data_IF_230149203275
#
_entry.id   IF_230149203275
#
_cell.length_a   1.000
_cell.length_b   1.000
_cell.length_c   1.000
_cell.angle_alpha   90.00
_cell.angle_beta   90.00
_cell.angle_gamma   90.00
#
_symmetry.space_group_name_H-M   'P 1'
#
loop_
_entity.id
_entity.type
_entity.pdbx_description
1 polymer ?
#
# COMPACT_ATOMS: atom_id res chain seq x y z
N UNK A 1 -8.33 -16.78 -7.82
CA UNK A 1 -9.74 -15.50 -7.64
C UNK A 1 -10.81 -15.85 -8.13
N UNK A 2 -11.07 -17.56 -8.57
CA UNK A 2 -12.60 -18.08 -8.89
C UNK A 2 -13.64 -17.72 -7.39
N UNK A 3 -12.82 -17.94 -6.15
CA UNK A 3 -13.37 -17.99 -5.09
C UNK A 3 -13.69 -16.56 -4.45
N UNK A 4 -12.95 -15.63 -5.33
CA UNK A 4 -13.31 -14.05 -4.71
C UNK A 4 -14.87 -13.82 -4.75
N UNK A 5 -15.09 -12.90 -3.98
CA UNK A 5 -16.46 -12.34 -4.41
C UNK A 5 -16.27 -11.37 -5.20
N UNK A 6 -17.64 -10.46 -6.02
CA UNK A 6 -17.47 -9.74 -6.57
C UNK A 6 -17.05 -8.15 -6.40
N UNK A 7 -15.91 -7.45 -6.61
CA UNK A 7 -15.49 -6.40 -5.86
C UNK A 7 -14.17 -5.99 -6.74
N UNK A 8 -13.48 -4.88 -6.32
CA UNK A 8 -12.26 -4.50 -7.21
C UNK A 8 -10.96 -4.48 -6.01
N UNK A 9 -10.01 -5.31 -6.56
CA UNK A 9 -8.93 -5.99 -5.84
C UNK A 9 -7.72 -5.61 -6.43
N UNK A 10 -6.74 -5.62 -5.71
CA UNK A 10 -5.30 -5.43 -6.06
C UNK A 10 -4.52 -6.77 -5.57
N UNK A 11 -3.37 -6.99 -6.88
CA UNK A 11 -2.65 -8.07 -6.73
C UNK A 11 -1.37 -7.76 -6.59
N UNK A 12 -0.78 -7.83 -5.54
CA UNK A 12 0.78 -7.38 -5.39
C UNK A 12 1.37 -8.56 -5.43
N UNK A 13 2.39 -8.72 -6.43
CA UNK A 13 3.34 -9.78 -7.17
C UNK A 13 4.79 -9.41 -6.60
N UNK A 14 5.00 -9.89 -5.29
CA UNK A 14 6.29 -9.56 -4.63
C UNK A 14 7.21 -10.56 -4.62
N UNK A 15 8.65 -10.39 -4.37
CA UNK A 15 9.46 -11.27 -4.12
C UNK A 15 9.65 -12.24 -3.75
N UNK A 16 8.39 -12.12 -2.40
CA UNK A 16 8.08 -13.49 -1.58
C UNK A 16 6.92 -13.70 -1.78
N UNK A 17 6.10 -13.91 -2.16
CA UNK A 17 5.06 -13.94 -3.08
C UNK A 17 4.25 -13.09 -3.08
N UNK A 18 2.50 -13.62 -3.50
CA UNK A 18 1.41 -12.51 -3.91
C UNK A 18 0.75 -12.15 -3.13
N UNK A 19 0.41 -11.22 -2.90
CA UNK A 19 -0.45 -10.43 -1.52
C UNK A 19 -1.77 -10.13 -2.84
N UNK A 20 -2.78 -10.57 -2.35
CA UNK A 20 -4.53 -10.21 -2.74
C UNK A 20 -5.42 -9.04 -2.23
N UNK A 21 -5.57 -7.89 -1.87
CA UNK A 21 -6.19 -6.92 -1.37
C UNK A 21 -7.20 -6.69 -1.72
N UNK A 22 -8.60 -6.78 -1.05
CA UNK A 22 -9.61 -6.24 -1.94
C UNK A 22 -10.04 -4.44 -1.32
N UNK A 23 -10.33 -3.59 -2.27
CA UNK A 23 -10.12 -2.36 -2.27
C UNK A 23 -11.67 -1.82 -1.78
N UNK A 24 -11.52 -0.82 -0.75
CA UNK A 24 -12.72 -0.48 -0.08
C UNK A 24 -13.50 1.11 -1.03
N UNK A 25 -13.58 1.06 -2.50
CA UNK A 25 -14.17 2.67 -3.35
C UNK A 25 -15.36 3.42 -2.36
N UNK A 26 -16.01 2.32 -1.37
CA UNK A 26 -17.18 3.16 -1.35
C UNK A 26 -16.72 4.22 0.46
N UNK A 27 -16.00 3.65 0.88
CA UNK A 27 -15.30 3.69 2.16
C UNK A 27 -14.03 4.53 2.13
N UNK A 28 -13.58 4.98 0.75
CA UNK A 28 -11.90 5.25 0.59
C UNK A 28 -12.33 5.95 -0.82
N UNK A 29 -13.01 6.57 -1.22
CA UNK A 29 -13.11 6.48 -2.74
C UNK A 29 -12.04 7.31 -3.47
N UNK A 30 -11.17 8.20 -2.85
CA UNK A 30 -9.97 9.47 -3.10
C UNK A 30 -8.78 8.01 -3.32
N UNK A 31 -8.74 7.74 -2.00
CA UNK A 31 -7.36 6.78 -1.72
C UNK A 31 -7.53 5.51 -2.65
N UNK A 32 -8.94 4.55 -2.64
CA UNK A 32 -8.79 4.01 -3.90
C UNK A 32 -8.53 4.38 -5.48
N UNK A 33 -8.95 5.30 -6.01
CA UNK A 33 -8.72 6.15 -6.92
C UNK A 33 -7.16 6.37 -7.42
N UNK A 34 -6.84 6.93 -6.52
CA UNK A 34 -5.36 7.04 -6.46
C UNK A 34 -4.60 5.87 -6.11
N UNK A 35 -5.00 4.99 -5.43
CA UNK A 35 -3.84 3.99 -5.71
C UNK A 35 -4.12 2.99 -7.39
N UNK A 36 -5.25 3.29 -7.16
CA UNK A 36 -5.45 2.62 -8.62
C UNK A 36 -5.04 3.11 -10.28
N UNK A 37 -5.13 4.38 -9.51
CA UNK A 37 -4.52 5.12 -11.13
C UNK A 37 -3.16 4.89 -11.39
N UNK A 38 -2.54 5.02 -10.09
CA UNK A 38 -1.19 5.05 -10.05
C UNK A 38 -0.63 3.67 -10.41
N UNK A 39 -1.21 2.52 -9.70
CA UNK A 39 -1.07 1.42 -10.03
C UNK A 39 -0.99 0.80 -11.74
N UNK A 40 -2.27 1.21 -12.09
CA UNK A 40 -2.43 1.51 -13.65
C UNK A 40 -2.12 1.93 -14.53
N UNK A 41 -0.60 3.21 -14.29
CA UNK A 41 -0.17 4.12 -14.48
C UNK A 41 -0.97 4.86 -15.96
N UNK A 42 -2.59 5.31 -15.38
CA UNK A 42 -3.30 6.45 -15.98
C UNK A 42 -3.56 7.25 -15.12
N UNK A 43 -2.65 7.40 -14.22
CA UNK A 43 -2.93 8.96 -12.84
C UNK A 43 -1.82 9.61 -12.98
N UNK A 44 -1.41 11.11 -13.77
CA UNK A 44 -0.26 11.38 -13.46
C UNK A 44 0.33 11.98 -12.39
N UNK A 45 1.39 11.89 -11.91
CA UNK A 45 2.69 12.49 -10.73
C UNK A 45 3.65 12.59 -11.52
N UNK A 46 4.58 13.75 -10.42
CA UNK A 46 5.67 14.17 -10.70
C UNK A 46 6.77 13.07 -10.54
N UNK A 47 7.63 13.02 -11.37
CA UNK A 47 8.59 12.01 -11.29
C UNK A 47 9.73 12.35 -10.55
N UNK A 48 9.91 11.67 -9.21
CA UNK A 48 10.89 12.23 -8.07
C UNK A 48 12.63 12.45 -8.82
N UNK A 49 12.90 11.84 -10.13
CA UNK A 49 14.16 12.09 -10.39
C UNK A 49 14.43 12.77 -11.53
N UNK A 50 13.55 13.46 -12.16
CA UNK A 50 13.30 14.49 -13.72
C UNK A 50 12.80 15.44 -12.89
N UNK A 51 11.87 15.44 -12.03
CA UNK A 51 10.96 16.61 -12.00
C UNK A 51 9.54 16.79 -12.74
N UNK A 52 9.77 15.83 -13.77
CA UNK A 52 8.76 16.15 -14.95
C UNK A 52 7.16 15.49 -14.87
N UNK A 53 6.17 15.93 -15.11
CA UNK A 53 5.22 15.30 -14.93
C UNK A 53 4.83 13.75 -16.06
N UNK A 54 4.73 12.87 -15.62
CA UNK A 54 4.34 11.53 -16.86
C UNK A 54 3.22 10.80 -16.09
N UNK A 55 3.09 9.45 -16.45
CA UNK A 55 2.54 8.86 -16.41
C UNK A 55 2.75 7.22 -16.76
N UNK A 56 2.69 6.47 -15.40
CA UNK A 56 3.68 5.06 -15.84
C UNK A 56 3.27 4.61 -15.07
N UNK A 57 3.21 2.85 -14.72
CA UNK A 57 2.67 1.90 -13.50
C UNK A 57 3.83 2.27 -12.41
N UNK A 58 3.18 2.99 -11.68
CA UNK A 58 4.33 3.78 -10.73
C UNK A 58 4.71 2.66 -9.51
N UNK A 59 3.93 1.69 -8.84
CA UNK A 59 4.32 1.13 -8.28
C UNK A 59 5.30 -0.28 -8.37
N UNK A 60 5.08 -0.81 -9.60
CA UNK A 60 6.01 -2.26 -10.66
C UNK A 60 7.64 -1.47 -10.47
N UNK A 61 8.14 -2.36 -9.16
CA UNK A 61 9.66 -2.36 -9.26
C UNK A 61 9.95 -1.58 -7.92
N UNK A 62 8.93 -1.16 -7.06
CA UNK A 62 9.22 -0.56 -5.86
C UNK A 62 9.32 -1.46 -4.69
N UNK A 63 9.71 -1.09 -3.74
CA UNK A 63 10.40 -2.02 -2.60
C UNK A 63 9.39 -1.37 -1.08
N UNK A 64 9.14 -2.66 -0.60
CA UNK A 64 9.11 -2.56 1.21
C UNK A 64 10.57 -1.65 1.98
N UNK A 65 10.36 -0.61 2.01
CA UNK A 65 11.64 0.00 2.94
C UNK A 65 11.73 0.01 4.18
N UNK A 66 10.26 -0.42 4.81
CA UNK A 66 10.30 -0.38 6.24
C UNK A 66 9.43 -1.43 6.65
N UNK A 67 10.06 -2.61 7.19
CA UNK A 67 8.76 -3.63 7.77
C UNK A 67 9.38 -3.87 9.16
N UNK A 68 8.09 -4.02 10.26
CA UNK A 68 8.42 -3.90 11.50
C UNK A 68 7.41 -5.53 11.79
N UNK A 69 7.86 -6.88 12.28
CA UNK A 69 7.28 -7.67 12.98
C UNK A 69 6.06 -7.59 14.04
N UNK A 70 5.13 -8.41 13.23
CA UNK A 70 3.85 -8.23 14.72
C UNK A 70 3.50 -6.57 14.68
N UNK A 71 3.79 -5.68 13.41
CA UNK A 71 2.97 -4.30 13.01
C UNK A 71 2.95 -3.92 11.63
N UNK A 72 3.68 -3.96 10.58
CA UNK A 72 3.63 -3.91 9.20
C UNK A 72 4.52 -3.89 8.48
N UNK A 73 4.36 -3.65 7.23
CA UNK A 73 5.07 -3.90 6.05
C UNK A 73 4.90 -2.02 5.34
N UNK A 74 5.63 -1.59 4.81
CA UNK A 74 5.66 -0.28 4.29
C UNK A 74 6.20 -0.37 2.90
N UNK A 75 5.50 0.39 2.01
CA UNK A 75 6.16 0.48 0.46
C UNK A 75 5.36 1.66 -0.30
N UNK A 76 5.40 1.93 -1.67
CA UNK A 76 4.78 2.95 -2.42
C UNK A 76 5.94 3.92 -1.96
N UNK A 77 7.29 4.39 -1.92
CA UNK A 77 7.78 4.99 -1.56
C UNK A 77 8.51 5.29 -3.29
N UNK A 78 9.06 6.12 -4.05
CA UNK A 78 9.56 6.03 -6.01
C UNK A 78 10.99 6.09 -5.10
N UNK A 79 11.46 6.50 -4.16
CA UNK A 79 12.77 6.52 -3.82
C UNK A 79 13.59 5.56 -3.27
N UNK A 80 12.72 4.81 -2.02
CA UNK A 80 12.55 3.38 -1.47
C UNK A 80 13.08 4.11 0.07
N UNK A 81 13.68 5.07 -0.01
CA UNK A 81 13.79 6.22 1.17
C UNK A 81 12.61 6.42 2.56
N UNK A 82 11.65 6.41 2.41
CA UNK A 82 10.75 7.01 2.54
C UNK A 82 9.91 8.56 2.50
N UNK A 83 10.52 8.75 2.36
CA UNK A 83 10.80 10.44 1.81
C UNK A 83 9.96 10.72 0.59
N UNK A 84 10.14 10.09 -0.17
CA UNK A 84 9.52 10.41 -1.50
C UNK A 84 7.85 10.15 -1.73
N UNK A 85 7.31 10.26 -2.60
CA UNK A 85 5.78 10.60 -2.88
C UNK A 85 5.42 10.51 -4.85
N UNK A 86 4.27 11.45 -4.54
CA UNK A 86 3.94 11.34 -6.00
C UNK A 86 4.05 12.61 -6.64
N UNK A 87 4.28 13.73 -5.84
CA UNK A 87 4.64 15.67 -5.77
C UNK A 87 2.70 16.00 -5.64
N UNK A 88 2.07 15.17 -4.95
CA UNK A 88 0.98 16.20 -4.32
C UNK A 88 0.43 15.06 -3.08
N UNK A 89 -0.23 15.62 -2.33
CA UNK A 89 -1.43 15.34 -1.33
C UNK A 89 -2.55 15.18 -1.52
N UNK A 90 -3.52 14.04 -0.51
CA UNK A 90 -4.78 14.25 -0.56
C UNK A 90 -5.44 13.68 0.59
N UNK A 91 -6.60 14.38 1.20
CA UNK A 91 -7.08 14.22 2.40
C UNK A 91 -7.33 13.13 2.79
N UNK A 92 -7.33 12.66 4.30
CA UNK A 92 -7.90 11.58 4.46
C UNK A 92 -8.71 11.38 4.79
N UNK A 93 -9.81 9.92 4.81
CA UNK A 93 -11.16 9.42 4.89
C UNK A 93 -11.51 8.48 5.70
N UNK A 94 -11.78 8.85 6.87
CA UNK A 94 -12.12 8.01 7.87
C UNK A 94 -13.61 7.52 7.96
N UNK A 95 -13.57 5.98 7.42
CA UNK A 95 -15.21 5.37 7.30
C UNK A 95 -15.66 4.90 8.53
N UNK A 96 -16.12 5.06 9.00
CA UNK A 96 -16.82 4.64 10.66
C UNK A 96 -17.11 2.69 10.59
N UNK A 97 -16.89 2.46 9.86
CA UNK A 97 -17.18 0.37 9.27
C UNK A 97 -15.79 0.33 8.96
N UNK A 98 -14.73 1.14 9.15
CA UNK A 98 -12.93 0.48 9.25
C UNK A 98 -12.56 0.54 10.48
N UNK A 99 -11.86 -0.31 11.01
CA UNK A 99 -10.87 -0.14 11.74
C UNK A 99 -9.78 -1.11 11.44
N UNK A 100 -8.47 -0.42 12.45
CA UNK A 100 -7.44 -1.65 12.66
C UNK A 100 -7.64 -2.67 13.63
N UNK A 101 -8.66 -3.33 13.53
CA UNK A 101 -9.32 -4.41 14.54
C UNK A 101 -8.42 -5.84 14.49
N UNK A 102 -7.44 -6.03 13.02
CA UNK A 102 -7.52 -7.22 13.26
C UNK A 102 -6.05 -6.79 12.01
N UNK A 103 -4.75 -8.14 11.37
CA UNK A 103 -4.66 -8.02 10.92
C UNK A 103 -4.50 -8.11 8.87
N UNK A 104 -4.25 -7.25 8.27
CA UNK A 104 -4.12 -7.27 7.33
C UNK A 104 -5.00 -6.10 6.18
N UNK A 105 -4.42 -4.77 7.47
CA UNK A 105 -5.33 -3.77 6.84
C UNK A 105 -4.66 -3.50 6.08
N UNK A 106 -5.06 -2.69 4.45
CA UNK A 106 -4.31 -2.05 3.86
C UNK A 106 -4.40 -0.51 4.02
N UNK A 107 -3.51 0.27 3.94
CA UNK A 107 -4.03 1.58 4.37
C UNK A 107 -2.54 2.44 3.88
N UNK A 108 -2.90 4.19 3.71
CA UNK A 108 -2.28 4.80 3.89
C UNK A 108 -1.39 5.38 4.47
N UNK A 109 0.06 5.56 4.41
CA UNK A 109 1.01 6.16 4.92
C UNK A 109 1.23 7.16 4.98
N UNK A 110 1.32 8.33 5.78
CA UNK A 110 1.25 9.92 6.10
C UNK A 110 2.27 10.17 7.04
N UNK A 111 2.45 12.00 6.91
CA UNK A 111 3.43 12.26 7.58
C UNK A 111 2.85 13.49 8.68
N UNK A 112 1.01 13.16 8.74
CA UNK A 112 -0.20 14.19 9.23
C UNK A 112 -0.92 14.00 8.60
N UNK A 113 -2.24 15.26 9.21
CA UNK A 113 -3.32 14.96 8.49
C UNK A 113 -3.67 15.62 7.13
N UNK A 114 -3.96 15.19 6.24
CA UNK A 114 -3.75 14.95 4.79
C UNK A 114 -2.78 15.34 4.28
N UNK A 115 -2.25 14.27 4.69
CA UNK A 115 -0.93 14.29 3.13
C UNK A 115 -0.58 12.80 2.86
N UNK A 116 -1.64 12.45 2.35
CA UNK A 116 -1.66 10.70 1.68
C UNK A 116 -0.97 11.14 0.17
N UNK A 117 -0.11 10.80 0.09
CA UNK A 117 0.16 10.37 -1.41
C UNK A 117 0.59 9.21 -1.93
N UNK A 118 1.68 8.51 -2.40
CA UNK A 118 1.74 7.56 -2.69
C UNK A 118 1.98 5.67 -1.79
N UNK A 119 2.50 6.35 -0.76
CA UNK A 119 3.35 5.34 0.63
C UNK A 119 1.93 4.73 1.07
N UNK A 120 1.85 3.54 1.51
CA UNK A 120 0.98 2.31 2.22
C UNK A 120 1.60 1.67 2.82
N UNK A 121 0.73 1.43 3.25
CA UNK A 121 1.40 -0.09 4.65
C UNK A 121 0.16 -1.18 4.67
N UNK A 122 0.56 -2.45 4.90
CA UNK A 122 -0.26 -3.20 5.24
C UNK A 122 0.12 -4.32 6.60
N UNK A 123 -0.93 -4.27 7.53
CA UNK A 123 -0.95 -4.40 8.71
C UNK A 123 -0.32 -6.06 8.97
N UNK A 124 0.20 -6.33 9.91
CA UNK A 124 0.61 -7.78 10.08
C UNK A 124 0.25 -8.01 11.99
N UNK A 125 -0.91 -7.28 12.51
CA UNK A 125 -1.39 -7.24 13.92
C UNK A 125 -2.53 -6.28 13.76
N UNK A 126 -3.33 -6.23 15.07
CA UNK A 126 -4.13 -5.39 15.49
C UNK A 126 -3.35 -4.00 15.89
N UNK A 127 -3.60 -2.68 14.97
CA UNK A 127 -2.99 -1.84 15.74
C UNK A 127 -3.90 -0.64 15.55
N UNK A 128 -4.84 -0.53 16.61
CA UNK A 128 -5.82 0.31 17.08
C UNK A 128 -5.88 1.65 17.43
N UNK A 129 -4.56 1.64 17.75
CA UNK A 129 -3.72 3.27 17.75
C UNK A 129 -3.29 3.84 16.29
N UNK A 130 -3.86 3.36 15.49
CA UNK A 130 -3.46 4.27 13.95
C UNK A 130 -5.26 4.22 13.94
N UNK A 131 -6.26 3.76 14.47
CA UNK A 131 -7.70 4.51 14.21
C UNK A 131 -7.70 6.09 13.84
N UNK A 132 -7.98 6.46 13.07
CA UNK A 132 -8.57 8.01 13.16
C UNK A 132 -7.17 9.05 12.48
N UNK A 133 -6.49 8.09 12.27
CA UNK A 133 -4.92 8.53 12.10
C UNK A 133 -4.21 8.55 10.48
N UNK A 134 -4.93 7.37 10.01
CA UNK A 134 -4.36 6.61 8.49
C UNK A 134 -5.71 6.20 7.90
N UNK A 135 -5.81 6.62 6.47
CA UNK A 135 -6.87 6.16 5.86
C UNK A 135 -6.75 4.67 5.79
N UNK A 136 -7.89 3.55 5.76
CA UNK A 136 -8.00 2.40 5.42
C UNK A 136 -8.75 3.04 3.99
N UNK A 137 -7.65 1.64 2.97
CA UNK A 137 -8.82 1.96 1.65
C UNK A 137 -8.67 0.24 0.91
N UNK A 138 -8.02 -0.51 2.24
CA UNK A 138 -8.36 -1.88 1.21
C UNK A 138 -8.27 -3.15 2.46
N UNK A 139 -8.22 -4.38 2.66
CA UNK A 139 -7.43 -5.60 3.38
C UNK A 139 -7.33 -6.67 2.57
N UNK A 140 -5.94 -7.76 3.57
CA UNK A 140 -5.76 -8.52 2.46
C UNK A 140 -7.05 -9.61 2.86
N UNK A 141 -7.12 -10.44 1.38
CA UNK A 141 -7.87 -11.72 1.19
C UNK A 141 -7.11 -12.81 0.72
N UNK A 142 -6.23 -12.88 0.54
CA UNK A 142 -5.26 -13.81 0.68
C UNK A 142 -3.83 -13.20 0.21
N UNK A 143 -2.83 -14.11 1.04
CA UNK A 143 -1.37 -14.11 1.32
C UNK A 143 -1.03 -13.25 2.41
N UNK A 144 -1.73 -13.32 3.65
CA UNK A 144 -1.27 -12.54 4.87
C UNK A 144 -0.07 -13.55 5.47
N UNK A 145 -0.12 -14.66 5.29
CA UNK A 145 1.45 -15.46 5.31
C UNK A 145 2.38 -14.68 4.77
N UNK A 146 2.21 -13.91 3.47
CA UNK A 146 3.23 -13.61 2.73
C UNK A 146 3.92 -12.05 3.47
N UNK A 147 2.66 -11.39 3.93
CA UNK A 147 3.00 -9.92 4.74
C UNK A 147 3.24 -9.98 5.76
N UNK A 148 3.48 -11.72 6.88
CA UNK A 148 3.86 -11.68 8.11
C UNK A 148 5.28 -12.40 7.53
N UNK A 149 5.90 -13.10 6.43
CA UNK A 149 7.18 -13.56 6.07
C UNK A 149 7.82 -12.50 5.21
N UNK A 150 7.18 -11.10 4.70
CA UNK A 150 8.06 -9.64 4.56
C UNK A 150 7.99 -9.36 6.12
N UNK A 151 7.48 -9.30 6.71
CA UNK A 151 7.58 -8.59 7.85
C UNK A 151 8.87 -9.14 9.32
N UNK A 152 9.34 -10.18 8.82
CA UNK A 152 10.18 -10.62 9.57
C UNK A 152 11.53 -11.12 8.91
N UNK A 153 11.51 -10.35 7.54
CA UNK A 153 13.22 -10.61 6.98
C UNK A 153 14.21 -9.53 7.83
N UNK A 154 15.49 -10.22 7.75
CA UNK A 154 16.32 -9.46 8.12
C UNK A 154 16.32 -7.75 7.61
N UNK A 155 16.43 -7.01 8.63
CA UNK A 155 16.52 -5.46 8.78
C UNK A 155 17.51 -5.25 9.08
N UNK A 156 17.54 -3.48 8.74
CA UNK A 156 18.78 -2.99 9.69
C UNK A 156 18.14 -2.22 10.59
N UNK A 157 19.24 -1.28 11.24
CA UNK A 157 18.76 0.17 12.38
C UNK A 157 17.35 0.59 11.98
N UNK A 158 17.09 0.82 10.51
CA UNK A 158 16.29 1.60 10.25
C UNK A 158 14.89 1.04 9.55
N UNK A 159 14.70 -0.38 10.01
CA UNK A 159 13.79 -1.37 9.98
C UNK A 159 13.94 -1.55 8.41
N UNK A 160 14.61 -1.31 7.38
CA UNK A 160 14.81 -1.71 6.05
C UNK A 160 15.41 -2.74 6.00
N UNK A 161 14.82 -3.70 4.82
CA UNK A 161 15.32 -4.99 4.52
C UNK A 161 16.56 -4.93 4.12
N UNK A 162 17.42 -5.93 4.20
CA UNK A 162 18.43 -6.20 4.28
C UNK A 162 18.71 -6.44 2.81
N UNK A 163 18.17 -7.35 2.20
CA UNK A 163 17.66 -8.24 0.99
C UNK A 163 16.79 -7.15 0.69
N UNK A 164 16.23 -6.61 -0.85
CA UNK A 164 15.25 -5.59 -1.21
C UNK A 164 14.05 -7.02 -1.15
N UNK A 165 12.75 -6.61 -1.23
CA UNK A 165 11.79 -6.62 -0.76
C UNK A 165 11.02 -5.97 -2.20
N UNK A 166 10.63 -6.67 -3.31
CA UNK A 166 10.36 -5.93 -4.50
C UNK A 166 9.20 -6.15 -5.14
N UNK A 167 7.93 -5.11 -5.26
CA UNK A 167 6.90 -4.89 -5.49
C UNK A 167 7.00 -5.42 -7.22
N UNK A 168 7.11 -6.97 -8.04
CA UNK A 168 7.53 -6.49 -9.66
C UNK A 168 6.23 -6.53 -9.89
N UNK A 169 4.81 -6.07 -9.75
CA UNK A 169 4.24 -6.09 -10.12
C UNK A 169 2.88 -5.49 -9.26
N UNK A 170 1.96 -4.35 -9.80
CA UNK A 170 0.76 -4.40 -8.64
C UNK A 170 -0.34 -4.26 -10.20
N UNK A 171 -1.36 -5.10 -9.95
CA UNK A 171 -2.26 -5.28 -10.60
C UNK A 171 -3.54 -4.90 -10.04
N UNK A 172 -4.63 -4.27 -10.95
CA UNK A 172 -5.68 -4.20 -10.62
C UNK A 172 -6.75 -4.97 -11.13
N UNK A 173 -7.67 -5.55 -10.30
CA UNK A 173 -8.70 -6.71 -11.07
C UNK A 173 -9.76 -6.08 -10.91
N UNK A 174 -10.74 -6.21 -11.42
CA UNK A 174 -12.63 -6.12 -11.11
C UNK A 174 -13.05 -6.86 -11.43
N UNK A 175 -13.51 -7.68 -10.37
CA UNK A 175 -14.49 -9.13 -10.52
C UNK A 175 -15.92 -8.34 -10.26
N UNK A 176 -16.89 -8.90 -11.43
CA UNK A 176 -18.43 -8.94 -11.88
C UNK A 176 -18.94 -9.65 -11.05
#
# INVERSE_FOLDING_TARGET
MSDLKPGLYAILETTLGEITCRLFPDQAPKAVENFRGLAEGAKEFTDAKTGARTKRRYYDGLVFHRVIPKFMIQGGCPEGTGTGGPGYHFEDEFAKDLSFDRPGKLAMANAGANTNGSQFFITAAATTWLNGRHTIFGEVVKGQDVVDKISNVPRDGSDRPRTPVVMNAVKIVELK
#
